data_IF_233031489558
#
_entry.id   IF_233031489558
#
_cell.length_a   1.000
_cell.length_b   1.000
_cell.length_c   1.000
_cell.angle_alpha   90.00
_cell.angle_beta   90.00
_cell.angle_gamma   90.00
#
_symmetry.space_group_name_H-M   'P 1'
#
loop_
_entity.id
_entity.type
_entity.pdbx_description
1 polymer ?
#
# COMPACT_ATOMS: atom_id res chain seq x y z
N UNK A 1 -8.43 -8.30 -20.54
CA UNK A 1 -8.95 -7.34 -20.43
C UNK A 1 -10.21 -7.35 -19.68
N UNK A 2 -10.47 -7.21 -18.12
CA UNK A 2 -11.41 -6.84 -17.84
C UNK A 2 -12.81 -5.80 -18.47
N UNK A 3 -13.87 -6.07 -18.78
CA UNK A 3 -14.71 -5.36 -19.32
C UNK A 3 -15.18 -4.39 -18.03
N UNK A 4 -15.86 -3.46 -18.61
CA UNK A 4 -16.09 -2.31 -17.78
C UNK A 4 -17.54 -2.79 -16.90
N UNK A 5 -18.00 -3.09 -17.95
CA UNK A 5 -19.47 -3.81 -17.60
C UNK A 5 -19.65 -5.19 -16.74
N UNK A 6 -18.62 -5.76 -16.95
CA UNK A 6 -18.31 -6.94 -16.14
C UNK A 6 -18.15 -6.61 -14.96
N UNK A 7 -17.21 -5.74 -14.23
CA UNK A 7 -17.00 -4.91 -12.85
C UNK A 7 -18.35 -4.41 -12.52
N UNK A 8 -19.36 -4.16 -12.92
CA UNK A 8 -20.86 -3.02 -12.88
C UNK A 8 -21.25 -3.93 -11.63
N UNK A 9 -20.82 -2.99 -10.54
CA UNK A 9 -22.40 -3.42 -9.20
C UNK A 9 -21.78 -5.11 -8.81
N UNK A 10 -20.38 -5.49 -9.13
CA UNK A 10 -19.94 -6.91 -8.87
C UNK A 10 -18.46 -6.45 -8.17
N UNK A 11 -18.24 -7.87 -7.30
CA UNK A 11 -16.68 -7.53 -7.05
C UNK A 11 -16.31 -9.36 -7.15
N UNK A 12 -15.28 -9.50 -7.44
CA UNK A 12 -14.61 -10.86 -8.16
C UNK A 12 -13.66 -10.86 -7.27
N UNK A 13 -12.92 -11.81 -6.54
CA UNK A 13 -11.21 -12.09 -6.73
C UNK A 13 -10.55 -12.44 -7.41
N UNK A 14 -9.83 -12.36 -7.96
CA UNK A 14 -8.85 -12.79 -9.30
C UNK A 14 -7.66 -13.28 -8.91
N UNK A 15 -6.96 -14.55 -9.97
CA UNK A 15 -5.63 -14.80 -9.60
C UNK A 15 -5.39 -15.16 -8.18
N UNK A 16 -6.16 -16.01 -7.46
CA UNK A 16 -5.78 -16.51 -6.02
C UNK A 16 -4.54 -17.14 -6.02
N UNK A 17 -3.79 -16.87 -5.43
CA UNK A 17 -2.45 -17.63 -5.01
C UNK A 17 -1.47 -18.07 -6.57
N UNK A 18 -1.72 -17.30 -7.15
CA UNK A 18 -1.04 -17.68 -8.81
C UNK A 18 -0.63 -15.29 -9.06
N UNK A 19 -0.79 -14.61 -8.37
CA UNK A 19 -0.94 -13.17 -9.15
C UNK A 19 1.01 -13.31 -9.32
N UNK A 20 1.43 -12.21 -10.33
CA UNK A 20 2.27 -11.96 -10.30
C UNK A 20 3.26 -11.16 -9.60
N UNK A 21 2.67 -10.42 -8.81
CA UNK A 21 3.05 -9.99 -7.42
C UNK A 21 3.05 -10.44 -6.04
N UNK A 22 2.59 -11.45 -5.65
CA UNK A 22 2.87 -12.37 -4.90
C UNK A 22 4.24 -12.33 -4.79
N UNK A 23 4.97 -12.95 -5.73
CA UNK A 23 7.18 -13.07 -5.32
C UNK A 23 7.03 -11.95 -5.25
N UNK A 24 7.16 -11.13 -6.15
CA UNK A 24 7.99 -9.61 -6.05
C UNK A 24 7.57 -8.85 -3.85
N UNK A 25 5.91 -9.35 -3.85
CA UNK A 25 6.09 -8.95 -2.48
C UNK A 25 6.62 -9.66 -1.49
N UNK A 26 6.67 -10.89 -1.46
CA UNK A 26 7.46 -11.52 -0.73
C UNK A 26 8.94 -11.30 -1.00
N UNK A 27 9.75 -11.39 -2.18
CA UNK A 27 10.70 -10.99 -1.85
C UNK A 27 10.97 -9.73 -1.40
N UNK A 28 10.25 -8.46 -1.18
CA UNK A 28 10.51 -7.15 -0.39
C UNK A 28 10.30 -6.95 0.31
N UNK A 29 9.28 -8.08 1.17
CA UNK A 29 9.56 -8.23 2.58
C UNK A 29 10.27 -9.05 3.70
N UNK A 30 10.82 -9.83 2.16
CA UNK A 30 11.94 -10.85 2.95
C UNK A 30 13.54 -10.17 3.09
N UNK A 31 13.83 -9.25 2.05
CA UNK A 31 14.69 -8.53 2.04
C UNK A 31 15.28 -8.11 3.19
N UNK A 32 13.51 -6.86 3.33
CA UNK A 32 13.90 -6.59 4.66
C UNK A 32 13.70 -7.03 5.89
N UNK A 33 13.02 -8.63 6.02
CA UNK A 33 13.07 -8.80 7.45
C UNK A 33 14.13 -9.77 7.95
N UNK A 34 14.97 -9.85 6.57
CA UNK A 34 16.23 -10.71 6.81
C UNK A 34 16.34 -12.62 6.81
N UNK A 35 14.72 -12.44 6.64
CA UNK A 35 13.99 -14.35 6.68
C UNK A 35 13.25 -14.26 5.68
N UNK A 36 12.98 -15.43 5.09
CA UNK A 36 12.05 -15.69 3.81
C UNK A 36 10.11 -15.29 4.92
N UNK A 37 9.76 -14.76 3.87
CA UNK A 37 8.58 -13.92 4.29
C UNK A 37 7.62 -14.71 3.35
N UNK A 38 6.39 -15.75 3.53
CA UNK A 38 5.26 -15.64 2.47
C UNK A 38 4.06 -15.01 3.29
N UNK A 39 3.42 -14.75 1.92
CA UNK A 39 2.15 -13.77 2.11
C UNK A 39 0.80 -14.77 1.32
N UNK A 40 -0.74 -14.38 1.61
CA UNK A 40 -1.34 -15.04 1.64
C UNK A 40 -2.05 -13.78 0.75
N UNK A 41 -1.83 -13.18 -0.63
CA UNK A 41 -2.18 -12.21 -1.67
C UNK A 41 -3.43 -12.57 -2.47
N UNK A 42 -4.18 -12.07 -2.40
CA UNK A 42 -5.92 -11.83 -2.55
C UNK A 42 -6.47 -10.88 -3.46
N UNK A 43 -5.86 -10.60 -4.14
CA UNK A 43 -6.85 -8.86 -5.35
C UNK A 43 -8.21 -9.51 -5.57
N UNK A 44 -8.75 -8.28 -5.61
CA UNK A 44 -10.22 -8.39 -6.08
C UNK A 44 -10.60 -7.19 -7.04
N UNK A 45 -11.38 -7.34 -7.95
CA UNK A 45 -11.96 -6.24 -9.19
C UNK A 45 -12.80 -5.59 -7.90
N UNK A 46 -12.93 -4.30 -8.18
CA UNK A 46 -14.11 -3.50 -7.43
C UNK A 46 -14.84 -2.76 -8.60
N UNK A 47 -16.02 -2.04 -8.58
CA UNK A 47 -16.18 -1.55 -9.83
C UNK A 47 -16.03 -0.19 -9.26
N UNK A 48 -14.79 0.79 -9.29
CA UNK A 48 -14.30 1.59 -9.48
C UNK A 48 -13.35 1.82 -10.41
N UNK A 49 -12.81 2.99 -10.76
CA UNK A 49 -11.80 3.43 -12.22
C UNK A 49 -10.82 3.77 -11.71
N UNK A 50 -10.41 3.71 -10.16
CA UNK A 50 -9.17 4.40 -9.79
C UNK A 50 -9.09 3.84 -8.27
N UNK A 51 -7.86 3.77 -7.93
CA UNK A 51 -7.61 3.80 -6.40
C UNK A 51 -6.96 1.75 -6.36
N UNK A 52 -6.44 1.99 -5.22
CA UNK A 52 -6.28 0.57 -4.53
C UNK A 52 -6.20 1.06 -2.99
N UNK A 53 -7.44 -0.43 -2.37
CA UNK A 53 -7.29 0.15 -0.82
C UNK A 53 -6.66 -1.48 -0.59
N UNK A 54 -5.59 -1.47 0.45
CA UNK A 54 -4.88 -2.87 0.58
C UNK A 54 -5.25 -3.11 2.50
N UNK A 55 -6.01 -4.02 3.12
CA UNK A 55 -6.24 -4.36 3.96
C UNK A 55 -4.91 -5.79 4.48
N UNK A 56 -4.04 -5.12 5.42
CA UNK A 56 -3.30 -6.13 5.87
C UNK A 56 -3.25 -6.85 7.07
N UNK A 57 -3.13 -8.06 7.31
CA UNK A 57 -3.18 -8.54 8.62
C UNK A 57 -1.80 -9.25 8.50
N UNK A 58 -1.16 -8.80 10.23
CA UNK A 58 -0.25 -9.20 10.43
C UNK A 58 -0.27 -9.81 12.13
N UNK A 59 0.48 -10.87 12.45
CA UNK A 59 0.66 -11.17 13.89
C UNK A 59 2.37 -10.95 14.52
N UNK A 60 2.22 -10.18 15.17
CA UNK A 60 3.59 -9.56 16.11
C UNK A 60 4.37 -10.48 16.69
N UNK A 61 5.57 -10.58 16.80
CA UNK A 61 6.21 -10.89 17.59
C UNK A 61 6.52 -10.96 19.14
N UNK A 62 5.66 -10.00 19.37
CA UNK A 62 5.53 -9.62 20.62
C UNK A 62 4.35 -8.55 20.48
N UNK A 63 4.23 -8.81 22.14
CA UNK A 63 2.78 -7.67 22.30
C UNK A 63 3.10 -6.50 21.93
N UNK A 64 2.19 -5.68 21.10
CA UNK A 64 2.38 -4.82 20.51
C UNK A 64 1.18 -3.48 21.22
N UNK A 65 0.79 -2.47 20.97
CA UNK A 65 -0.15 -1.39 21.42
C UNK A 65 0.54 -0.23 20.38
N UNK A 66 -1.23 -0.36 19.75
CA UNK A 66 -1.31 0.82 19.13
C UNK A 66 -0.29 2.24 18.64
N UNK A 67 -0.83 2.78 19.98
CA UNK A 67 -0.17 4.00 20.12
C UNK A 67 1.31 3.82 19.88
N UNK A 68 1.89 2.92 20.40
CA UNK A 68 3.53 2.87 19.84
C UNK A 68 3.95 2.14 18.33
N UNK A 69 3.04 1.71 17.90
CA UNK A 69 2.90 1.44 16.37
C UNK A 69 2.66 2.75 15.33
N UNK A 70 1.88 3.76 15.93
CA UNK A 70 1.73 5.10 15.23
C UNK A 70 2.76 5.75 15.46
N UNK A 71 3.54 5.70 16.21
CA UNK A 71 4.91 6.18 16.65
C UNK A 71 5.96 6.04 16.02
N UNK A 72 5.72 4.48 15.35
CA UNK A 72 6.92 3.93 14.87
C UNK A 72 6.77 4.18 13.80
N UNK A 73 5.18 4.48 12.94
CA UNK A 73 5.11 4.84 11.41
C UNK A 73 5.59 5.73 10.97
N UNK A 74 4.92 6.49 11.97
CA UNK A 74 5.26 8.67 11.72
C UNK A 74 6.86 8.65 11.40
N UNK A 75 7.68 8.10 13.05
CA UNK A 75 8.95 8.65 12.70
C UNK A 75 9.71 7.65 11.70
N UNK A 76 9.61 6.20 11.29
CA UNK A 76 10.24 5.28 9.95
C UNK A 76 9.84 6.15 8.95
N UNK A 77 8.17 6.65 8.92
CA UNK A 77 7.82 7.87 7.57
C UNK A 77 7.78 9.03 7.34
N UNK A 78 9.08 9.84 8.37
CA UNK A 78 9.15 11.19 8.54
C UNK A 78 9.73 11.65 7.81
N UNK A 79 10.72 11.08 6.51
CA UNK A 79 11.33 12.01 5.79
C UNK A 79 10.67 11.13 4.16
N UNK A 80 9.54 10.70 4.48
CA UNK A 80 9.45 10.19 3.05
C UNK A 80 8.17 11.22 2.60
N UNK A 81 8.27 12.44 1.87
CA UNK A 81 6.93 13.44 1.32
C UNK A 81 5.88 12.82 0.83
N UNK A 82 6.14 11.60 0.52
CA UNK A 82 4.40 11.25 -0.24
C UNK A 82 3.78 9.69 0.76
N UNK A 83 4.34 9.77 2.01
CA UNK A 83 3.91 8.69 2.60
C UNK A 83 2.95 9.53 3.95
N UNK A 84 1.88 9.58 4.02
CA UNK A 84 0.90 10.07 5.09
C UNK A 84 0.36 9.00 5.77
N UNK A 85 0.78 9.64 7.46
CA UNK A 85 0.29 8.31 8.66
C UNK A 85 -1.01 8.76 9.33
N UNK A 86 -2.15 7.83 8.66
CA UNK A 86 -3.33 8.47 9.40
C UNK A 86 -3.64 8.11 10.58
N UNK A 87 -4.70 8.69 11.02
CA UNK A 87 -5.39 8.08 12.98
C UNK A 87 -6.29 7.55 12.25
N UNK A 88 -6.93 8.22 11.20
CA UNK A 88 -8.28 6.90 10.19
C UNK A 88 -7.97 6.14 9.09
N UNK A 89 -8.82 4.77 9.16
CA UNK A 89 -8.48 4.30 7.72
C UNK A 89 -8.98 5.22 6.68
N UNK A 90 -7.73 4.99 5.67
CA UNK A 90 -8.10 5.95 4.33
C UNK A 90 -9.05 5.17 3.31
N UNK A 91 -9.49 6.19 2.28
CA UNK A 91 -10.43 6.12 1.53
C UNK A 91 -9.77 5.91 0.13
N UNK A 92 -10.09 5.16 -0.95
CA UNK A 92 -9.16 5.45 -2.24
C UNK A 92 -9.44 6.46 -2.83
N UNK A 93 -10.44 7.30 -2.29
CA UNK A 93 -10.60 9.10 -2.62
C UNK A 93 -9.89 9.86 -1.94
N UNK A 94 -9.13 9.26 -1.00
CA UNK A 94 -8.47 10.68 -0.43
C UNK A 94 -6.91 10.61 -1.22
N UNK A 95 -7.01 9.64 -2.30
CA UNK A 95 -5.18 9.55 -3.05
C UNK A 95 -5.08 9.60 -4.54
N UNK A 96 -6.39 9.72 -5.26
CA UNK A 96 -7.11 9.72 -6.49
C UNK A 96 -6.39 10.81 -7.03
N UNK A 97 -5.53 10.83 -7.92
CA UNK A 97 -4.92 12.25 -8.66
C UNK A 97 -3.48 12.39 -8.00
N UNK A 98 -2.98 11.74 -7.33
CA UNK A 98 -1.97 12.40 -6.39
C UNK A 98 -0.89 11.07 -6.39
N UNK A 99 0.30 11.67 -6.02
CA UNK A 99 1.57 10.20 -5.58
C UNK A 99 1.69 9.87 -4.03
N UNK A 100 0.60 10.64 -3.60
CA UNK A 100 0.66 9.93 -2.06
C UNK A 100 -0.08 8.27 -1.75
N UNK A 101 0.35 7.70 -0.56
CA UNK A 101 0.06 7.00 0.35
C UNK A 101 0.03 7.28 1.57
N UNK A 102 -1.39 6.75 1.81
CA UNK A 102 -1.86 6.70 3.51
C UNK A 102 -2.01 5.76 3.91
N UNK A 103 -1.45 5.77 4.87
CA UNK A 103 -1.13 4.19 5.88
C UNK A 103 -1.57 4.84 6.84
N UNK A 104 -2.70 3.47 7.61
CA UNK A 104 -3.37 3.67 8.73
C UNK A 104 -3.20 2.37 9.61
N UNK A 105 -2.96 2.70 10.92
CA UNK A 105 -2.22 1.22 11.70
C UNK A 105 -3.50 0.76 12.80
N UNK A 106 -4.05 -0.14 12.84
CA UNK A 106 -4.21 -0.37 13.93
C UNK A 106 -4.25 -1.77 15.10
N UNK A 107 -4.54 -1.78 16.26
CA UNK A 107 -4.21 -3.51 16.85
C UNK A 107 -5.62 -3.85 17.51
N UNK A 108 -5.90 -4.78 16.63
CA UNK A 108 -7.11 -5.41 16.70
C UNK A 108 -6.97 -7.02 17.16
N UNK A 109 -8.00 -7.40 18.51
CA UNK A 109 -7.92 -8.92 18.81
C UNK A 109 -6.02 -9.19 18.70
N UNK A 110 -5.10 -8.47 19.19
CA UNK A 110 -3.68 -8.87 19.24
C UNK A 110 -3.04 -9.08 17.51
N UNK A 111 -3.96 -8.60 16.38
CA UNK A 111 -3.27 -8.51 15.22
C UNK A 111 -3.01 -6.91 15.01
N UNK A 112 -1.95 -7.41 14.38
CA UNK A 112 -1.44 -5.68 13.75
C UNK A 112 -2.16 -5.48 12.42
N UNK A 113 -3.03 -4.74 12.11
CA UNK A 113 -4.10 -4.16 10.67
C UNK A 113 -3.34 -3.22 10.23
N UNK A 114 -3.12 -3.07 9.04
CA UNK A 114 -2.48 -2.03 8.35
C UNK A 114 -3.38 -1.77 7.28
N UNK A 115 -4.15 -0.29 6.93
CA UNK A 115 -4.73 -0.11 5.59
C UNK A 115 -4.14 1.32 5.25
N UNK A 116 -4.15 0.52 3.33
CA UNK A 116 -3.32 1.97 2.75
C UNK A 116 -3.95 1.93 1.64
N UNK A 117 -4.02 3.28 1.24
CA UNK A 117 -4.85 3.24 -0.20
C UNK A 117 -3.73 4.21 -0.85
N UNK A 118 -4.07 3.95 -2.38
CA UNK A 118 -3.33 4.95 -3.32
C UNK A 118 -3.95 4.60 -4.06
N UNK A 119 -3.25 5.87 -5.51
CA UNK A 119 -3.42 5.68 -6.42
C UNK A 119 -2.99 4.67 -7.53
N UNK A 120 -3.69 4.02 -8.03
CA UNK A 120 -3.20 2.82 -8.87
C UNK A 120 -2.36 3.29 -10.56
N UNK A 121 -2.57 4.09 -10.43
CA UNK A 121 -1.61 5.11 -11.89
C UNK A 121 -0.92 6.34 -11.59
N UNK A 122 -1.04 6.76 -10.20
CA UNK A 122 0.18 7.75 -10.26
C UNK A 122 1.12 6.97 -9.03
N UNK A 123 1.15 6.89 -7.86
CA UNK A 123 1.86 5.91 -7.17
C UNK A 123 2.13 4.18 -7.51
N UNK A 124 1.05 3.87 -7.84
CA UNK A 124 1.26 2.62 -8.71
C UNK A 124 1.99 2.29 -9.69
N UNK A 125 1.98 3.35 -10.50
CA UNK A 125 2.55 3.46 -12.03
C UNK A 125 3.41 4.69 -12.24
N UNK A 126 3.14 5.73 -13.05
CA UNK A 126 3.64 6.63 -13.11
C UNK A 126 4.55 7.50 -12.36
N UNK A 127 4.05 7.88 -11.44
CA UNK A 127 3.65 8.98 -10.09
C UNK A 127 5.60 8.11 -9.84
N UNK A 128 5.89 6.87 -9.11
CA UNK A 128 7.10 6.49 -8.55
C UNK A 128 7.66 6.35 -9.89
N UNK A 129 7.42 5.96 -10.82
CA UNK A 129 8.56 5.93 -12.09
C UNK A 129 9.25 7.44 -12.34
N UNK A 130 8.60 8.73 -12.32
CA UNK A 130 9.27 10.34 -11.61
C UNK A 130 9.48 10.19 -10.50
N UNK A 131 9.34 9.48 -9.15
CA UNK A 131 9.98 9.89 -7.91
C UNK A 131 11.48 8.98 -8.16
N UNK A 132 11.49 7.69 -9.01
CA UNK A 132 12.67 7.54 -9.15
C UNK A 132 13.42 7.84 -9.76
N UNK A 133 13.04 8.45 -11.39
CA UNK A 133 13.72 9.02 -11.75
C UNK A 133 14.64 10.50 -10.69
N UNK A 134 13.68 11.10 -10.62
CA UNK A 134 14.07 12.07 -9.98
C UNK A 134 15.12 11.90 -8.74
N UNK A 135 14.83 10.68 -7.36
CA UNK A 135 15.98 10.34 -7.20
C UNK A 135 17.18 9.43 -7.55
N UNK A 136 17.25 8.46 -8.89
CA UNK A 136 18.45 8.59 -9.31
C UNK A 136 19.31 9.72 -10.27
N UNK A 137 18.37 10.55 -10.74
CA UNK A 137 19.14 12.13 -11.25
C UNK A 137 19.61 13.09 -10.12
N UNK A 138 19.26 12.96 -8.65
CA UNK A 138 19.72 14.07 -8.01
C UNK A 138 18.38 15.32 -7.95
N UNK A 139 17.79 15.05 -8.19
CA UNK A 139 17.10 16.37 -8.30
C UNK A 139 15.98 15.89 -6.96
N UNK A 140 14.99 17.18 -6.40
CA UNK A 140 14.52 16.54 -5.25
C UNK A 140 12.99 15.83 -5.81
N UNK A 141 12.82 14.47 -4.86
CA UNK A 141 11.62 13.45 -5.13
C UNK A 141 10.65 14.31 -5.48
N UNK A 142 10.26 15.27 -5.04
CA UNK A 142 8.93 15.72 -5.25
C UNK A 142 8.54 16.61 -6.51
N UNK A 143 9.89 17.04 -7.25
CA UNK A 143 9.91 17.58 -8.85
C UNK A 143 9.01 17.21 -9.74
N UNK A 144 7.72 17.44 -9.69
CA UNK A 144 6.38 17.49 -11.00
C UNK A 144 5.49 16.55 -10.53
N UNK A 145 5.78 16.10 -9.01
CA UNK A 145 4.61 15.37 -8.05
C UNK A 145 3.82 15.88 -7.25
N UNK A 146 4.17 17.77 -6.62
CA UNK A 146 3.50 18.16 -6.31
C UNK A 146 2.19 19.13 -6.61
#
# INVERSE_FOLDING_TARGET
MFDRLECNESVTAYAVGTHRHTPEIEQALSDIAGEAVSVIFTPHLMPMDRGILSTIYATPTRAVNEAELVELYRSYFADKPFVRVRTNPPATKDTVGTNFLDVCVKVVRGKVLVLAAEDNLIRGASGVAVQNFNRVFGFDERTGLM
#
